data_IF_259355207387
#
_entry.id   IF_259355207387
#
_cell.length_a   1.000
_cell.length_b   1.000
_cell.length_c   1.000
_cell.angle_alpha   90.00
_cell.angle_beta   90.00
_cell.angle_gamma   90.00
#
_symmetry.space_group_name_H-M   'P 1'
#
loop_
_entity.id
_entity.type
_entity.pdbx_description
1 polymer ?
#
# COMPACT_ATOMS: atom_id res chain seq x y z
N UNK A 1 6.23 -5.40 -11.91
CA UNK A 1 5.50 -4.41 -12.44
C UNK A 1 6.00 -2.91 -13.27
N UNK A 2 6.23 -2.61 -14.09
CA UNK A 2 6.98 -1.36 -14.41
C UNK A 2 6.72 -0.68 -13.51
N UNK A 3 5.13 -0.16 -13.54
CA UNK A 3 5.01 0.82 -12.17
C UNK A 3 4.45 0.30 -11.12
N UNK A 4 4.66 0.71 -9.68
CA UNK A 4 4.41 0.35 -8.65
C UNK A 4 4.02 1.02 -7.18
N UNK A 5 3.82 0.67 -6.73
CA UNK A 5 3.88 1.26 -5.08
C UNK A 5 5.00 0.42 -4.45
N UNK A 6 5.89 1.01 -3.24
CA UNK A 6 7.12 0.49 -2.98
C UNK A 6 7.08 0.61 -1.60
N UNK A 7 6.38 0.55 -1.09
CA UNK A 7 6.43 0.69 0.51
C UNK A 7 5.88 1.63 0.97
N UNK A 8 5.79 2.01 2.57
CA UNK A 8 4.71 3.39 2.85
C UNK A 8 4.82 3.42 4.86
N UNK A 9 5.18 4.11 5.24
CA UNK A 9 4.53 4.41 6.91
C UNK A 9 3.77 5.67 7.01
N UNK A 10 3.53 5.33 8.29
CA UNK A 10 1.81 6.05 8.62
C UNK A 10 2.97 7.34 9.84
N UNK A 11 2.38 8.48 9.39
CA UNK A 11 2.44 9.68 10.42
C UNK A 11 1.51 10.25 10.43
N UNK A 12 1.59 10.76 11.72
CA UNK A 12 0.62 11.73 13.10
C UNK A 12 0.65 12.78 12.83
N UNK A 13 -0.27 13.65 12.45
CA UNK A 13 0.35 15.58 12.81
C UNK A 13 0.19 15.40 14.23
N UNK A 14 0.98 16.12 15.11
CA UNK A 14 0.82 17.12 16.36
C UNK A 14 0.45 18.37 15.81
N UNK A 15 -0.54 18.72 15.76
CA UNK A 15 -1.04 19.99 15.73
C UNK A 15 -0.12 20.76 16.61
N UNK A 16 -0.19 20.44 17.80
CA UNK A 16 0.24 21.76 19.17
C UNK A 16 1.84 21.72 18.78
N UNK A 17 2.54 20.91 18.66
CA UNK A 17 3.87 20.76 18.04
C UNK A 17 4.35 21.48 16.98
N UNK A 18 3.53 21.54 15.68
CA UNK A 18 4.00 21.52 14.41
C UNK A 18 4.97 20.60 13.99
N UNK A 19 4.28 19.51 14.00
CA UNK A 19 5.29 18.48 13.88
C UNK A 19 4.64 17.20 13.27
N UNK A 20 5.00 15.87 12.29
CA UNK A 20 4.57 15.02 12.28
C UNK A 20 5.48 13.54 13.29
N UNK A 21 4.26 13.04 14.17
CA UNK A 21 4.86 11.63 14.52
C UNK A 21 4.65 10.13 13.79
N UNK A 22 5.74 9.69 14.09
CA UNK A 22 6.08 7.92 14.20
C UNK A 22 5.14 7.26 14.28
N UNK A 23 4.25 6.15 13.34
CA UNK A 23 3.52 5.97 13.92
C UNK A 23 3.44 4.67 15.26
N UNK A 24 3.17 4.17 16.25
CA UNK A 24 3.57 2.68 16.98
C UNK A 24 3.13 1.91 16.37
N UNK A 25 2.21 2.09 15.47
CA UNK A 25 1.81 1.29 14.57
C UNK A 25 2.36 0.68 13.56
N UNK A 26 3.50 1.21 13.10
CA UNK A 26 4.00 1.20 11.87
C UNK A 26 4.79 -0.34 12.04
N UNK A 27 4.99 -1.02 11.10
CA UNK A 27 5.58 -2.56 10.82
C UNK A 27 7.13 -2.54 11.25
N UNK A 28 7.94 -0.98 10.74
CA UNK A 28 8.77 -1.11 10.34
C UNK A 28 9.70 0.17 11.64
N UNK A 29 10.51 -0.13 11.63
CA UNK A 29 11.44 0.82 12.87
C UNK A 29 11.58 2.09 12.59
N UNK A 30 11.87 2.92 12.68
CA UNK A 30 11.78 4.47 12.13
C UNK A 30 13.62 4.13 11.60
N UNK A 31 13.92 4.56 10.94
CA UNK A 31 15.65 4.07 9.99
C UNK A 31 16.10 6.18 10.12
N UNK A 32 17.34 6.12 9.79
CA UNK A 32 17.52 7.21 9.39
C UNK A 32 16.57 8.18 8.43
N UNK A 33 16.81 7.25 7.46
CA UNK A 33 15.72 8.21 6.05
C UNK A 33 14.74 8.58 6.28
N UNK A 34 13.68 7.58 7.24
CA UNK A 34 12.46 8.32 7.97
C UNK A 34 12.48 9.58 8.47
N UNK A 35 13.79 9.20 9.70
CA UNK A 35 13.97 10.93 10.27
C UNK A 35 14.22 12.01 9.21
N UNK A 36 14.52 11.67 8.07
CA UNK A 36 15.28 13.14 7.21
C UNK A 36 13.82 13.09 6.64
N UNK A 37 13.11 12.22 6.00
CA UNK A 37 11.78 12.97 5.43
C UNK A 37 10.86 13.58 6.49
N UNK A 38 10.60 12.97 7.77
CA UNK A 38 10.12 13.78 8.34
C UNK A 38 10.28 15.11 9.03
N UNK A 39 11.93 15.45 9.17
CA UNK A 39 12.19 16.69 9.27
C UNK A 39 11.75 17.36 8.14
N UNK A 40 12.14 17.33 6.94
CA UNK A 40 11.72 17.58 5.76
C UNK A 40 10.29 18.08 6.01
N UNK A 41 9.20 16.95 6.31
CA UNK A 41 8.00 17.49 6.72
C UNK A 41 7.86 18.68 7.55
N UNK A 42 8.01 18.08 8.30
CA UNK A 42 8.34 19.18 9.94
C UNK A 42 8.40 20.72 9.48
N UNK A 43 9.42 20.77 8.93
CA UNK A 43 9.88 22.25 8.28
C UNK A 43 9.14 22.70 6.82
N UNK A 44 8.22 22.06 7.00
CA UNK A 44 6.71 22.38 6.16
C UNK A 44 5.32 21.90 6.14
N UNK A 45 5.29 21.94 7.79
CA UNK A 45 4.40 21.18 7.97
C UNK A 45 2.96 21.45 7.46
N UNK A 46 2.56 22.99 7.45
CA UNK A 46 1.35 23.07 7.00
C UNK A 46 1.13 22.82 5.87
N UNK A 47 2.03 22.45 4.49
CA UNK A 47 1.75 21.97 3.46
C UNK A 47 1.00 20.74 3.82
N UNK A 48 1.75 20.31 4.29
CA UNK A 48 1.95 18.54 4.33
C UNK A 48 0.59 18.43 5.47
N UNK A 49 0.41 18.93 6.64
CA UNK A 49 -1.25 18.69 7.70
C UNK A 49 -2.41 18.85 6.95
N UNK A 50 -2.22 19.46 5.79
CA UNK A 50 -3.98 19.76 5.24
C UNK A 50 -3.93 18.92 3.95
N UNK A 51 -2.90 17.79 3.64
CA UNK A 51 -2.90 16.82 2.59
C UNK A 51 -4.30 16.02 2.40
N UNK A 52 -4.90 16.28 1.60
CA UNK A 52 -6.08 15.08 1.60
C UNK A 52 -5.68 13.88 0.72
N UNK A 53 -6.81 13.35 -0.01
CA UNK A 53 -6.47 12.19 -0.35
C UNK A 53 -5.73 11.79 -1.83
N UNK A 54 -5.50 12.51 -2.40
CA UNK A 54 -4.91 13.82 -3.52
C UNK A 54 -3.08 13.49 -2.78
N UNK A 55 -3.10 13.75 -1.78
CA UNK A 55 -1.79 14.05 -1.36
C UNK A 55 -1.07 15.15 -1.66
N UNK A 56 0.20 15.39 -0.67
CA UNK A 56 1.18 16.49 -1.60
C UNK A 56 2.08 15.67 -1.58
N UNK A 57 3.08 16.03 -2.42
CA UNK A 57 4.67 15.63 -2.99
C UNK A 57 5.57 15.48 -2.28
N UNK A 58 6.14 14.75 -1.69
CA UNK A 58 7.95 14.88 -0.91
C UNK A 58 9.18 15.13 -1.80
N UNK A 59 9.76 16.74 -2.47
CA UNK A 59 10.49 16.99 -3.00
C UNK A 59 11.54 17.22 -2.20
N UNK A 60 11.95 16.00 -2.19
CA UNK A 60 13.81 16.18 -1.35
C UNK A 60 14.85 15.15 -2.17
N UNK A 61 15.88 15.28 -2.18
CA UNK A 61 16.93 14.22 -2.73
C UNK A 61 16.42 12.38 -2.65
N UNK A 62 16.23 12.28 -3.80
CA UNK A 62 15.73 11.01 -4.01
C UNK A 62 16.46 9.86 -3.57
N UNK A 63 17.99 10.38 -3.50
CA UNK A 63 18.93 9.11 -2.67
C UNK A 63 18.23 8.83 -1.18
N UNK A 64 17.61 9.58 -0.93
CA UNK A 64 17.15 9.59 0.61
C UNK A 64 15.81 8.25 0.35
N UNK A 65 14.99 8.81 -1.11
CA UNK A 65 13.92 7.60 -0.86
C UNK A 65 14.73 5.99 -1.71
N UNK A 66 15.60 5.87 -2.12
CA UNK A 66 16.32 4.59 -2.63
C UNK A 66 16.54 4.25 -1.18
N UNK A 67 17.19 4.57 -0.75
CA UNK A 67 18.28 4.11 0.71
C UNK A 67 16.93 3.55 1.56
N UNK A 68 15.69 4.43 1.94
CA UNK A 68 14.59 4.00 2.96
C UNK A 68 14.03 2.74 2.16
N UNK A 69 13.97 2.51 0.42
CA UNK A 69 13.22 1.12 0.05
C UNK A 69 13.98 0.21 0.77
N UNK A 70 15.61 0.61 -0.14
CA UNK A 70 16.87 -0.56 0.38
C UNK A 70 16.80 -1.22 1.87
N UNK A 71 17.02 -0.23 2.39
CA UNK A 71 16.85 -0.47 4.33
C UNK A 71 15.34 -1.41 4.68
N UNK A 72 14.45 -0.98 4.01
CA UNK A 72 12.93 -0.63 4.07
C UNK A 72 13.22 -2.97 3.65
N UNK A 73 13.64 -3.06 2.55
CA UNK A 73 13.29 -4.39 2.16
C UNK A 73 14.70 -5.29 2.28
N UNK A 74 15.77 -4.76 2.86
CA UNK A 74 17.02 -5.67 3.90
C UNK A 74 16.14 -5.88 4.88
N UNK A 75 15.70 -5.30 5.72
CA UNK A 75 15.11 -5.78 6.94
C UNK A 75 14.09 -6.95 7.00
N UNK A 76 13.40 -6.84 5.66
CA UNK A 76 12.58 -7.70 5.43
C UNK A 76 13.08 -9.45 4.96
N UNK A 77 14.47 -9.08 4.86
CA UNK A 77 15.56 -10.11 4.17
C UNK A 77 15.47 -10.50 2.75
N UNK A 78 15.02 -9.71 1.92
CA UNK A 78 14.65 -9.21 0.54
C UNK A 78 16.12 -8.87 -0.09
N UNK A 79 16.59 -9.67 -1.32
CA UNK A 79 18.09 -9.81 -1.46
C UNK A 79 18.06 -9.11 -2.98
N UNK A 80 16.78 -9.60 -3.55
CA UNK A 80 16.48 -9.36 -4.95
C UNK A 80 15.37 -9.03 -5.59
N UNK A 81 15.04 -7.79 -6.84
CA UNK A 81 13.53 -7.62 -7.00
C UNK A 81 13.52 -8.31 -8.36
N UNK A 82 12.63 -8.13 -8.76
CA UNK A 82 11.94 -9.19 -10.11
C UNK A 82 10.94 -7.77 -10.60
N UNK A 83 11.30 -7.82 -11.45
CA UNK A 83 10.26 -6.70 -12.85
C UNK A 83 10.10 -7.69 -13.86
N UNK A 84 8.91 -6.76 -14.53
CA UNK A 84 8.75 -7.31 -16.47
C UNK A 84 9.35 -5.81 -17.16
N UNK A 85 9.88 -6.08 -18.24
CA UNK A 85 9.72 -5.13 -18.99
C UNK A 85 10.16 -6.29 -20.48
N UNK A 86 9.61 -5.32 -21.46
CA UNK A 86 9.50 -5.74 -22.55
C UNK A 86 9.42 -6.89 -23.54
N UNK A 87 8.44 -7.74 -22.25
CA UNK A 87 8.03 -9.20 -22.53
C UNK A 87 8.77 -10.35 -21.55
N UNK A 88 10.37 -9.95 -20.85
CA UNK A 88 11.16 -10.21 -20.41
C UNK A 88 10.97 -10.11 -18.66
N UNK A 89 11.75 -11.24 -18.00
CA UNK A 89 11.59 -10.95 -16.73
C UNK A 89 13.17 -10.07 -16.63
N UNK A 90 13.42 -8.89 -15.13
CA UNK A 90 14.52 -8.17 -15.08
C UNK A 90 14.51 -9.00 -13.27
N UNK A 91 15.69 -9.77 -13.10
CA UNK A 91 16.13 -9.56 -11.69
C UNK A 91 17.39 -8.51 -11.50
N UNK A 92 17.51 -8.32 -10.41
CA UNK A 92 18.43 -7.58 -9.82
C UNK A 92 18.82 -7.79 -8.37
N UNK A 93 20.36 -7.29 -7.86
CA UNK A 93 20.30 -7.05 -6.30
C UNK A 93 19.52 -5.97 -5.96
N UNK A 94 18.91 -5.91 -4.66
CA UNK A 94 18.71 -4.69 -3.92
C UNK A 94 19.38 -3.56 -3.83
N UNK A 95 20.80 -3.59 -4.11
CA UNK A 95 21.53 -2.66 -3.84
C UNK A 95 21.71 -1.72 -5.23
N UNK A 96 21.10 -2.39 -6.39
CA UNK A 96 21.27 -1.76 -7.62
C UNK A 96 19.87 -1.01 -7.85
N UNK A 97 18.79 -0.74 -6.85
CA UNK A 97 17.28 -0.59 -7.00
C UNK A 97 17.63 0.95 -7.82
N UNK A 98 17.94 1.76 -7.44
CA UNK A 98 18.38 2.99 -8.15
C UNK A 98 18.97 3.21 -9.44
N UNK A 99 19.27 2.14 -9.75
CA UNK A 99 19.85 2.07 -11.65
C UNK A 99 18.91 1.18 -12.05
N UNK A 100 17.64 1.31 -11.52
CA UNK A 100 16.47 0.05 -12.12
C UNK A 100 15.04 1.33 -12.48
N UNK A 101 14.93 1.74 -11.35
CA UNK A 101 13.29 2.37 -10.64
C UNK A 101 13.76 3.91 -10.10
N UNK A 102 13.19 4.75 -11.06
CA UNK A 102 12.81 5.94 -10.22
C UNK A 102 11.94 5.98 -9.33
N UNK A 103 12.33 6.97 -8.31
CA UNK A 103 11.14 6.71 -7.03
C UNK A 103 10.61 8.16 -7.00
N UNK A 104 9.38 8.17 -6.97
CA UNK A 104 8.72 9.43 -5.86
C UNK A 104 8.07 9.57 -4.63
N UNK A 105 7.69 10.18 -3.85
CA UNK A 105 6.94 9.80 -2.95
C UNK A 105 6.07 11.04 -2.24
N UNK A 106 4.67 10.69 -2.06
CA UNK A 106 3.76 11.95 -1.48
C UNK A 106 3.50 11.38 -0.33
N UNK A 107 3.20 12.11 0.60
CA UNK A 107 1.94 12.42 1.87
C UNK A 107 0.58 12.25 1.61
N UNK A 108 -0.11 11.31 1.23
CA UNK A 108 -1.47 11.26 1.36
C UNK A 108 -2.45 10.23 2.21
N UNK A 109 -4.18 10.87 2.56
CA UNK A 109 -5.13 9.85 3.37
C UNK A 109 -4.94 8.64 2.75
N UNK A 110 -4.89 7.48 2.93
CA UNK A 110 -5.30 6.25 2.44
C UNK A 110 -6.55 5.82 3.19
N UNK A 111 -7.27 5.32 3.22
CA UNK A 111 -8.39 4.35 3.63
C UNK A 111 -7.80 2.95 3.58
N UNK A 112 -7.93 2.46 4.99
CA UNK A 112 -7.56 0.95 5.26
C UNK A 112 -8.33 0.08 4.86
N UNK A 113 -7.30 -1.20 4.33
CA UNK A 113 -8.00 -2.23 3.48
C UNK A 113 -9.60 -2.47 3.96
N UNK A 114 -10.33 -3.24 3.64
CA UNK A 114 -11.31 -4.01 3.74
C UNK A 114 -10.69 -5.26 4.51
N UNK A 115 -11.89 -6.06 5.30
CA UNK A 115 -11.40 -7.10 6.15
C UNK A 115 -12.63 -7.93 5.31
N UNK A 116 -12.59 -9.00 5.83
CA UNK A 116 -13.78 -10.16 5.70
C UNK A 116 -15.13 -10.17 6.97
N UNK A 117 -16.05 -10.13 6.56
CA UNK A 117 -17.33 -10.44 7.01
C UNK A 117 -17.19 -11.37 8.30
N UNK A 118 -17.78 -11.19 9.34
CA UNK A 118 -17.63 -11.82 10.50
C UNK A 118 -18.58 -11.89 11.50
N UNK A 119 -18.92 -12.74 12.34
CA UNK A 119 -20.37 -12.95 13.42
C UNK A 119 -20.46 -11.88 13.86
N UNK A 120 -19.58 -11.22 14.65
CA UNK A 120 -19.66 -9.79 15.01
C UNK A 120 -20.51 -8.46 14.20
N UNK A 121 -19.97 -8.55 12.91
CA UNK A 121 -20.94 -7.75 12.05
C UNK A 121 -21.65 -7.94 11.20
N UNK A 122 -22.46 -9.42 11.35
CA UNK A 122 -23.55 -9.82 10.45
C UNK A 122 -24.62 -9.11 10.46
N UNK A 123 -25.29 -8.67 11.74
CA UNK A 123 -26.30 -7.93 11.66
C UNK A 123 -26.46 -6.81 11.65
N UNK A 124 -25.19 -6.08 11.08
CA UNK A 124 -25.09 -4.57 10.93
C UNK A 124 -25.14 -4.59 9.08
N UNK A 125 -24.98 -5.63 8.67
CA UNK A 125 -24.46 -6.46 7.06
C UNK A 125 -26.36 -6.66 6.74
N UNK A 126 -26.77 -7.54 7.72
CA UNK A 126 -27.94 -8.03 7.34
C UNK A 126 -29.19 -6.56 7.33
N UNK A 127 -28.82 -5.71 7.94
CA UNK A 127 -29.25 -4.15 8.07
C UNK A 127 -28.96 -3.36 6.92
N UNK A 128 -27.86 -3.61 6.40
CA UNK A 128 -27.88 -2.92 5.16
C UNK A 128 -28.33 -3.67 4.14
N UNK A 129 -28.43 -4.62 3.85
CA UNK A 129 -29.19 -5.07 3.02
C UNK A 129 -30.69 -4.92 2.97
N UNK A 130 -31.03 -5.05 4.01
CA UNK A 130 -32.51 -5.26 3.91
C UNK A 130 -32.99 -3.73 3.38
N UNK A 131 -31.97 -2.41 4.15
CA UNK A 131 -32.50 -0.95 3.60
C UNK A 131 -32.31 -0.70 1.76
N UNK A 132 -30.97 -1.65 1.71
CA UNK A 132 -30.97 -1.98 0.45
C UNK A 132 -32.16 -2.98 -0.75
N UNK A 133 -32.95 -2.92 0.02
CA UNK A 133 -34.27 -4.21 -0.77
C UNK A 133 -33.53 -5.36 -1.45
N UNK A 134 -32.42 -5.92 -0.45
CA UNK A 134 -31.63 -6.67 -1.35
C UNK A 134 -32.17 -8.02 -0.48
N UNK A 135 -32.94 -9.11 -1.22
CA UNK A 135 -33.15 -10.31 -0.63
C UNK A 135 -31.61 -11.51 -0.87
N UNK A 136 -31.03 -11.90 0.10
CA UNK A 136 -30.16 -13.19 -0.27
C UNK A 136 -30.55 -13.96 1.13
N UNK A 137 -29.60 -14.69 1.13
CA UNK A 137 -29.19 -16.15 2.30
C UNK A 137 -27.96 -16.17 2.41
N UNK A 138 -27.42 -16.73 3.73
CA UNK A 138 -26.13 -16.99 4.58
C UNK A 138 -25.78 -18.09 4.06
N UNK A 139 -24.60 -18.72 3.45
CA UNK A 139 -24.28 -19.87 3.27
C UNK A 139 -22.37 -19.76 4.31
N UNK A 140 -22.86 -20.10 5.48
CA UNK A 140 -21.57 -19.70 6.24
C UNK A 140 -21.39 -17.90 6.41
N UNK A 141 -20.50 -17.46 6.02
CA UNK A 141 -20.33 -16.14 5.74
C UNK A 141 -20.13 -15.64 4.92
N UNK A 142 -20.20 -16.51 3.37
CA UNK A 142 -20.67 -15.74 2.17
C UNK A 142 -22.78 -15.80 1.89
N UNK A 143 -22.97 -15.00 1.06
CA UNK A 143 -24.00 -14.85 0.83
C UNK A 143 -24.54 -15.65 -1.05
N UNK A 144 -25.80 -16.15 -1.04
CA UNK A 144 -26.53 -16.38 -2.10
C UNK A 144 -27.88 -15.59 -2.28
N UNK A 145 -27.62 -15.16 -3.38
CA UNK A 145 -28.90 -14.12 -4.22
C UNK A 145 -29.02 -14.59 -5.57
N UNK A 146 -30.22 -14.58 -5.57
CA UNK A 146 -30.88 -14.39 -7.22
C UNK A 146 -30.32 -13.22 -8.10
N UNK A 147 -30.12 -12.12 -7.31
CA UNK A 147 -29.88 -10.85 -8.10
C UNK A 147 -28.03 -11.25 -8.62
N UNK A 148 -27.56 -10.41 -9.44
CA UNK A 148 -26.40 -10.41 -9.73
C UNK A 148 -25.92 -8.69 -8.78
N UNK A 149 -24.79 -9.30 -7.66
CA UNK A 149 -24.49 -8.59 -6.91
C UNK A 149 -23.17 -8.46 -7.07
N UNK A 150 -21.93 -8.58 -7.79
CA UNK A 150 -20.57 -8.20 -7.74
C UNK A 150 -20.48 -6.48 -8.36
N UNK A 151 -19.46 -6.67 -6.96
CA UNK A 151 -19.47 -4.62 -6.85
C UNK A 151 -20.03 -3.90 -6.03
N UNK A 152 -21.55 -4.38 -5.72
CA UNK A 152 -21.97 -3.64 -5.52
C UNK A 152 -22.13 -3.22 -3.77
N UNK A 153 -22.09 -1.69 -3.32
CA UNK A 153 -22.15 -1.61 -1.92
C UNK A 153 -23.31 -1.17 -1.20
N UNK A 154 -23.36 -1.66 0.04
CA UNK A 154 -24.74 -1.57 0.74
C UNK A 154 -23.80 -0.41 2.45
N UNK A 155 -24.70 -0.08 2.78
CA UNK A 155 -24.06 0.67 3.85
C UNK A 155 -24.75 0.41 5.15
N UNK A 156 -24.28 -0.01 5.95
CA UNK A 156 -24.90 -0.56 7.64
C UNK A 156 -24.78 0.39 8.25
N UNK A 157 -25.56 0.45 9.52
CA UNK A 157 -25.37 1.65 10.59
C UNK A 157 -23.78 1.83 10.88
N UNK A 158 -22.87 1.09 10.99
CA UNK A 158 -20.85 0.89 11.25
C UNK A 158 -20.34 1.18 10.28
N UNK A 159 -20.54 0.16 9.21
CA UNK A 159 -19.28 -0.16 7.89
C UNK A 159 -20.45 0.04 6.91
N UNK A 160 -19.62 -0.11 6.01
CA UNK A 160 -19.80 -0.13 4.67
C UNK A 160 -19.44 -1.33 4.12
N UNK A 161 -19.87 -2.43 3.45
CA UNK A 161 -19.91 -3.25 3.00
C UNK A 161 -19.91 -3.13 1.24
N UNK A 162 -19.00 -4.15 0.61
CA UNK A 162 -18.66 -4.65 -0.90
C UNK A 162 -18.83 -5.75 -0.93
N UNK A 163 -19.76 -6.24 -2.08
CA UNK A 163 -20.15 -7.54 -2.17
C UNK A 163 -19.13 -8.20 -3.37
N UNK A 164 -18.64 -9.10 -3.39
CA UNK A 164 -17.44 -9.78 -4.47
C UNK A 164 -17.88 -11.10 -4.73
N UNK A 165 -18.18 -11.10 -6.00
CA UNK A 165 -18.43 -12.60 -6.84
C UNK A 165 -17.52 -13.30 -6.57
N UNK A 166 -17.71 -14.70 -5.92
CA UNK A 166 -16.45 -15.93 -5.80
C UNK A 166 -17.38 -17.21 -6.00
N UNK A 167 -17.28 -17.60 -7.28
CA UNK A 167 -18.26 -18.55 -8.08
C UNK A 167 -19.52 -18.40 -7.89
N UNK A 168 -20.02 -19.72 -7.37
CA UNK A 168 -21.84 -19.29 -7.60
C UNK A 168 -22.23 -18.62 -5.89
N UNK A 169 -21.45 -18.25 -5.27
CA UNK A 169 -21.78 -17.42 -4.44
C UNK A 169 -21.26 -15.75 -4.00
N UNK A 170 -21.71 -14.82 -3.04
CA UNK A 170 -20.69 -13.74 -3.11
C UNK A 170 -20.00 -13.82 -1.57
N UNK A 171 -18.65 -13.05 -1.52
CA UNK A 171 -18.14 -12.84 -0.59
C UNK A 171 -18.17 -11.61 -0.13
N UNK A 172 -18.51 -11.30 1.14
CA UNK A 172 -18.78 -10.01 2.15
C UNK A 172 -17.43 -9.25 2.50
N UNK A 173 -17.00 -7.88 1.88
CA UNK A 173 -16.26 -7.44 2.05
C UNK A 173 -16.38 -6.24 3.21
N UNK A 174 -15.63 -5.99 4.09
CA UNK A 174 -16.28 -4.76 5.08
C UNK A 174 -15.19 -3.50 5.18
N UNK A 175 -15.27 -2.42 4.30
CA UNK A 175 -14.96 -1.61 4.43
C UNK A 175 -14.43 -0.93 5.75
N UNK A 176 -13.23 -0.70 5.94
CA UNK A 176 -12.43 0.32 6.94
C UNK A 176 -12.82 1.74 7.41
N UNK A 177 -13.63 2.47 8.15
CA UNK A 177 -13.72 3.28 8.15
C UNK A 177 -11.97 4.01 8.39
N UNK A 178 -10.91 3.83 8.97
CA UNK A 178 -9.64 4.71 8.92
C UNK A 178 -9.34 4.73 8.11
N UNK A 179 -9.06 6.23 8.23
CA UNK A 179 -8.13 7.14 6.85
C UNK A 179 -7.26 7.93 7.63
N UNK A 180 -6.24 7.20 7.70
CA UNK A 180 -4.67 7.68 8.09
C UNK A 180 -3.56 8.00 7.32
N UNK A 181 -3.28 8.84 7.05
CA UNK A 181 -1.98 9.63 6.26
C UNK A 181 -1.01 8.92 6.29
N UNK A 182 0.04 8.52 5.12
CA UNK A 182 0.90 7.48 5.19
C UNK A 182 1.63 9.02 3.86
N UNK A 183 3.26 8.90 4.31
CA UNK A 183 4.42 9.03 3.19
C UNK A 183 4.40 7.04 2.66
N UNK A 184 4.13 7.42 1.09
CA UNK A 184 3.96 6.40 0.24
C UNK A 184 4.76 6.65 -1.05
N UNK A 185 5.63 5.48 -1.36
CA UNK A 185 6.65 5.75 -2.35
C UNK A 185 5.92 4.82 -3.89
N UNK A 186 6.50 5.56 -4.76
CA UNK A 186 5.90 4.89 -6.09
C UNK A 186 7.10 4.89 -7.10
N UNK A 187 6.90 3.77 -8.00
CA UNK A 187 8.24 3.62 -8.62
C UNK A 187 8.21 3.78 -9.81
N UNK A 188 8.97 3.95 -11.12
CA UNK A 188 8.82 3.60 -12.41
C UNK A 188 9.90 3.32 -13.12
N UNK A 189 9.84 2.28 -13.91
CA UNK A 189 10.86 1.63 -14.03
C UNK A 189 11.35 2.68 -15.29
N UNK A 190 12.97 2.36 -15.16
CA UNK A 190 13.38 3.31 -16.44
C UNK A 190 14.14 2.41 -17.03
N UNK A 191 14.95 3.40 -18.53
CA UNK A 191 16.15 2.89 -18.82
C UNK A 191 16.98 2.53 -18.35
N UNK A 192 18.01 0.94 -18.33
CA UNK A 192 18.84 0.70 -17.38
C UNK A 192 19.81 0.30 -18.78
N UNK A 193 21.24 0.36 -17.98
CA UNK A 193 22.21 -0.08 -18.76
C UNK A 193 22.09 -2.05 -18.80
N UNK A 194 22.09 -2.09 -19.86
CA UNK A 194 21.98 -3.81 -20.46
C UNK A 194 23.37 -4.55 -20.14
N UNK A 195 24.59 -4.02 -19.91
CA UNK A 195 25.47 -4.43 -19.00
C UNK A 195 25.98 -4.61 -17.80
N UNK A 196 25.40 -3.81 -17.09
CA UNK A 196 24.80 -3.93 -15.73
C UNK A 196 23.75 -4.65 -15.83
N UNK A 197 22.85 -4.93 -16.22
CA UNK A 197 21.49 -6.37 -15.99
C UNK A 197 22.41 -7.60 -16.28
N UNK A 198 23.19 -7.83 -17.29
CA UNK A 198 23.89 -9.02 -17.41
C UNK A 198 24.65 -9.46 -16.10
N UNK A 199 25.27 -8.50 -15.74
CA UNK A 199 26.06 -8.71 -14.23
C UNK A 199 25.02 -9.10 -12.95
N UNK A 200 24.31 -8.41 -12.76
CA UNK A 200 22.87 -8.83 -12.09
C UNK A 200 22.24 -9.72 -11.97
N UNK A 201 22.27 -10.73 -13.08
CA UNK A 201 21.64 -11.63 -13.66
C UNK A 201 22.62 -12.81 -12.84
N UNK A 202 23.64 -12.69 -13.23
CA UNK A 202 25.07 -13.79 -12.61
C UNK A 202 24.85 -13.78 -11.64
N UNK A 203 24.95 -12.71 -10.69
CA UNK A 203 25.04 -12.71 -9.07
C UNK A 203 23.47 -13.46 -8.45
N UNK A 204 22.15 -13.38 -9.10
CA UNK A 204 21.32 -13.90 -8.78
C UNK A 204 21.41 -15.36 -8.87
N UNK A 205 21.86 -15.69 -9.98
CA UNK A 205 22.19 -17.84 -10.41
C UNK A 205 23.22 -17.87 -9.35
N UNK A 206 24.30 -17.16 -9.26
CA UNK A 206 25.28 -17.61 -8.32
C UNK A 206 24.85 -17.71 -6.54
N UNK A 207 23.36 -16.51 -6.43
CA UNK A 207 23.35 -16.90 -5.09
C UNK A 207 22.35 -18.27 -5.26
N UNK A 208 21.18 -18.30 -5.80
CA UNK A 208 20.07 -19.69 -6.01
C UNK A 208 20.54 -21.23 -6.22
N UNK A 209 22.32 -20.63 -6.55
CA UNK A 209 23.23 -22.02 -6.99
C UNK A 209 23.67 -22.58 -5.59
N UNK A 210 23.15 -21.99 -4.29
CA UNK A 210 24.42 -22.16 -2.88
C UNK A 210 23.36 -23.31 -2.24
#
# INVERSE_FOLDING_TARGET
>A
MPNAQCGQFVLLPDLKNGIFKYSTKNKTSENEYTRMIVNFMDSNFDEFCNSGTAGSDINMPKSVFYNWIINYYKEKGAEFFITKDRGGFLIFPIDQFSNYFDVTAKYRKKKSGSSSLNNSNTSDFEYAMSIAGIDFSFSGLDIISDSHLDGIKVNGNKYDYLLKENGSNYKVRKLSNTRNANVIFSIELMDYDIDQQKKDLIQFENAISK
#
